data_IF_097982489405
#
_entry.id   IF_097982489405
#
_cell.length_a   1.000
_cell.length_b   1.000
_cell.length_c   1.000
_cell.angle_alpha   90.00
_cell.angle_beta   90.00
_cell.angle_gamma   90.00
#
_symmetry.space_group_name_H-M   'P 1'
#
loop_
_entity.id
_entity.type
_entity.pdbx_description
1 polymer ?
#
# COMPACT_ATOMS: atom_id res chain seq x y z
N UNK A 1 -4.65 6.89 -15.96
CA UNK A 1 -4.35 5.73 -15.13
C UNK A 1 -4.44 4.70 -16.18
N UNK A 2 -5.34 4.75 -16.88
CA UNK A 2 -5.60 3.06 -17.68
C UNK A 2 -4.24 3.03 -18.88
N UNK A 3 -3.75 4.17 -19.44
CA UNK A 3 -2.55 4.01 -20.21
C UNK A 3 -1.12 3.52 -19.34
N UNK A 4 -1.28 3.86 -18.30
CA UNK A 4 0.04 3.44 -17.34
C UNK A 4 -0.25 2.33 -16.70
N UNK A 5 -1.38 1.53 -16.71
CA UNK A 5 -1.77 0.50 -16.28
C UNK A 5 -1.36 -0.62 -17.51
N UNK A 6 -1.73 -0.34 -19.07
CA UNK A 6 -1.44 -1.31 -20.05
C UNK A 6 -0.01 -0.90 -20.44
N UNK A 7 0.49 0.54 -20.20
CA UNK A 7 2.15 0.50 -20.38
C UNK A 7 3.13 -0.71 -19.93
N UNK A 8 2.64 -1.00 -18.48
CA UNK A 8 3.17 -1.80 -17.46
C UNK A 8 2.23 -3.15 -16.97
N UNK A 9 1.80 -3.88 -18.15
CA UNK A 9 1.22 -4.83 -18.20
C UNK A 9 0.29 -4.94 -16.90
N UNK A 10 -0.24 -4.43 -16.51
CA UNK A 10 -2.02 -4.84 -15.42
C UNK A 10 -2.58 -6.12 -15.00
N UNK A 11 -2.27 -6.99 -14.16
CA UNK A 11 -2.13 -8.10 -14.03
C UNK A 11 -3.97 -8.12 -13.79
N UNK A 12 -4.93 -9.22 -13.51
CA UNK A 12 -5.84 -9.20 -12.56
C UNK A 12 -5.74 -9.29 -10.88
N UNK A 13 -6.14 -8.81 -9.95
CA UNK A 13 -6.15 -8.15 -8.83
C UNK A 13 -5.36 -6.60 -8.11
N UNK A 14 -4.67 -6.30 -9.30
CA UNK A 14 -4.12 -4.96 -9.48
C UNK A 14 -5.88 -3.84 -9.78
N UNK A 15 -5.56 -2.72 -8.56
CA UNK A 15 -6.79 -1.73 -9.21
C UNK A 15 -5.47 -0.45 -8.95
N UNK A 16 -5.59 0.48 -9.57
CA UNK A 16 -4.90 1.81 -9.57
C UNK A 16 -5.96 3.02 -9.65
N UNK A 17 -5.55 3.44 -8.43
CA UNK A 17 -6.86 4.64 -7.81
C UNK A 17 -6.46 6.02 -7.89
N UNK A 18 -6.87 6.56 -8.09
CA UNK A 18 -6.56 8.94 -8.02
C UNK A 18 -7.82 9.29 -7.02
N UNK A 19 -7.35 10.40 -6.70
CA UNK A 19 -8.33 11.64 -6.40
C UNK A 19 -8.30 12.81 -6.23
N UNK A 20 -9.43 13.50 -6.11
CA UNK A 20 -8.68 15.20 -5.78
C UNK A 20 -7.22 15.26 -4.92
N UNK A 21 -6.93 16.48 -5.12
CA UNK A 21 -5.79 16.90 -4.38
C UNK A 21 -6.02 16.97 -2.85
N UNK A 22 -7.18 17.22 -2.25
CA UNK A 22 -7.62 17.36 -0.58
C UNK A 22 -7.45 15.36 -0.11
N UNK A 23 -8.31 14.93 -0.83
CA UNK A 23 -8.74 13.64 -1.21
C UNK A 23 -7.22 12.64 -0.78
N UNK A 24 -6.12 13.10 -1.57
CA UNK A 24 -5.18 12.06 -1.87
C UNK A 24 -4.23 12.75 -0.60
N UNK A 25 -4.12 14.41 -0.29
CA UNK A 25 -3.54 14.69 0.90
C UNK A 25 -4.25 14.11 2.24
N UNK A 26 -5.44 14.09 2.48
CA UNK A 26 -5.97 13.23 3.53
C UNK A 26 -6.01 12.20 3.59
N UNK A 27 -5.73 11.57 2.57
CA UNK A 27 -4.95 9.62 2.84
C UNK A 27 -3.70 9.80 3.06
N UNK A 28 -2.94 10.65 2.47
CA UNK A 28 -1.40 10.67 3.01
C UNK A 28 -1.08 10.95 4.19
N UNK A 29 -1.55 11.65 4.74
CA UNK A 29 -1.88 12.08 6.34
C UNK A 29 -2.11 11.16 7.47
N UNK A 30 -3.31 10.36 6.81
CA UNK A 30 -4.12 9.11 7.86
C UNK A 30 -2.66 8.25 7.77
N UNK A 31 -2.17 8.12 6.92
CA UNK A 31 -1.03 7.25 6.32
C UNK A 31 0.60 7.27 7.29
N UNK A 32 0.66 9.30 7.69
CA UNK A 32 1.47 9.12 7.85
C UNK A 32 3.16 9.42 6.87
N UNK A 33 2.27 9.87 6.02
CA UNK A 33 3.53 9.93 4.81
C UNK A 33 3.42 11.00 3.86
N UNK A 34 2.35 12.24 4.30
CA UNK A 34 2.45 13.11 3.46
C UNK A 34 3.87 14.16 3.68
N UNK A 35 3.73 14.27 2.06
CA UNK A 35 4.86 15.83 1.97
C UNK A 35 4.18 16.82 0.88
N UNK A 36 4.72 17.94 1.26
CA UNK A 36 4.09 19.42 0.50
C UNK A 36 4.59 18.73 -0.99
N UNK A 37 6.02 18.40 -1.35
CA UNK A 37 6.02 17.98 -2.62
C UNK A 37 5.82 16.54 -3.16
N UNK A 38 5.14 16.64 -4.01
CA UNK A 38 4.52 14.95 -4.98
C UNK A 38 5.72 14.66 -4.94
N UNK A 39 6.62 15.04 -6.04
CA UNK A 39 8.02 14.05 -5.99
C UNK A 39 8.94 13.30 -5.05
N UNK A 40 8.81 14.39 -3.78
CA UNK A 40 9.78 13.86 -2.63
C UNK A 40 8.66 12.76 -1.89
N UNK A 41 8.43 11.63 -2.48
CA UNK A 41 8.09 10.58 -1.64
C UNK A 41 9.08 9.63 -1.26
N UNK A 42 8.28 8.63 -0.22
CA UNK A 42 8.80 7.45 0.41
C UNK A 42 8.48 6.22 -0.72
N UNK A 43 9.36 5.29 -1.20
CA UNK A 43 8.74 4.05 -1.65
C UNK A 43 8.03 3.18 -0.75
N UNK A 44 7.14 3.53 -0.25
CA UNK A 44 6.65 2.76 0.89
C UNK A 44 5.76 1.23 0.09
N UNK A 45 5.43 0.08 0.43
CA UNK A 45 3.87 -0.77 0.36
C UNK A 45 3.58 -1.00 1.75
N UNK A 46 2.42 -1.18 1.61
CA UNK A 46 1.20 -1.23 3.10
C UNK A 46 0.59 -2.85 2.53
N UNK A 47 0.89 -3.85 3.32
CA UNK A 47 0.47 -5.13 3.71
C UNK A 47 -0.84 -5.02 4.53
N UNK A 48 -1.74 -5.07 4.39
CA UNK A 48 -3.10 -5.26 5.10
C UNK A 48 -4.46 -6.04 4.50
N UNK A 49 -5.41 -6.36 5.74
CA UNK A 49 -7.10 -6.76 5.17
C UNK A 49 -7.64 -6.32 6.14
N UNK A 50 -9.00 -5.51 5.44
CA UNK A 50 -10.15 -5.24 5.80
C UNK A 50 -10.32 -5.61 7.08
N UNK A 51 -10.66 -6.84 7.18
CA UNK A 51 -11.16 -7.52 7.97
C UNK A 51 -9.98 -7.97 9.10
N UNK A 52 -9.23 -7.04 9.11
CA UNK A 52 -7.87 -7.48 10.95
C UNK A 52 -7.61 -6.48 10.78
N UNK A 53 -7.89 -4.90 10.55
CA UNK A 53 -7.64 -3.85 10.93
C UNK A 53 -5.82 -3.74 10.89
N UNK A 54 -4.93 -4.66 10.38
CA UNK A 54 -4.07 -5.27 10.86
C UNK A 54 -3.34 -4.33 9.53
N UNK A 55 -1.73 -3.72 9.57
CA UNK A 55 -1.32 -3.45 8.21
C UNK A 55 0.31 -3.21 9.06
N UNK A 56 0.89 -3.70 7.91
CA UNK A 56 2.35 -3.73 7.68
C UNK A 56 2.95 -2.60 6.94
N UNK A 57 4.23 -2.26 7.22
CA UNK A 57 4.92 -1.45 6.56
C UNK A 57 6.05 -2.14 5.70
N UNK A 58 6.22 -2.09 4.56
CA UNK A 58 7.34 -2.56 3.81
C UNK A 58 7.95 -1.57 3.15
N UNK A 59 9.58 -1.63 2.46
CA UNK A 59 10.00 -0.54 1.52
C UNK A 59 9.68 -1.44 0.23
N UNK A 60 9.15 -0.06 -0.42
CA UNK A 60 8.73 -0.11 -1.83
C UNK A 60 9.68 -0.56 -3.02
N UNK A 61 10.73 -0.33 -2.64
CA UNK A 61 11.83 -0.79 -3.41
C UNK A 61 13.09 -2.17 -2.85
N UNK A 62 12.22 -3.05 -1.79
CA UNK A 62 13.58 -3.92 -1.63
C UNK A 62 12.92 -5.32 -2.77
N UNK A 63 13.64 -6.24 -2.80
CA UNK A 63 13.60 -7.43 -3.90
C UNK A 63 12.72 -8.00 -3.75
N UNK A 64 11.58 -8.90 -4.49
CA UNK A 64 10.50 -8.71 -4.70
C UNK A 64 9.94 -10.13 -3.73
N UNK A 65 11.06 -11.06 -3.58
CA UNK A 65 11.06 -11.96 -3.14
C UNK A 65 10.78 -11.34 -1.08
N UNK A 66 11.56 -10.32 -0.96
CA UNK A 66 11.32 -9.46 0.66
C UNK A 66 9.85 -9.54 0.79
N UNK A 67 9.51 -8.47 -0.19
CA UNK A 67 7.93 -8.52 -0.11
C UNK A 67 6.77 -10.01 -0.40
N UNK A 68 7.39 -10.97 -1.02
CA UNK A 68 6.58 -11.52 -1.12
C UNK A 68 6.92 -12.25 0.42
N UNK A 69 8.03 -12.30 0.91
CA UNK A 69 7.86 -12.87 2.79
C UNK A 69 7.13 -11.89 3.38
N UNK A 70 6.82 -10.69 3.37
CA UNK A 70 6.49 -9.81 3.89
C UNK A 70 4.39 -9.81 4.28
N UNK A 71 4.21 -10.65 2.77
CA UNK A 71 2.82 -11.17 2.49
C UNK A 71 2.23 -11.63 2.89
N UNK A 72 3.37 -13.17 3.06
CA UNK A 72 2.84 -14.59 3.75
C UNK A 72 3.29 -14.20 5.14
N UNK A 73 4.19 -14.00 5.35
CA UNK A 73 4.10 -13.16 7.19
C UNK A 73 2.86 -12.74 7.70
N UNK A 74 2.72 -12.01 7.01
CA UNK A 74 0.76 -11.02 7.38
C UNK A 74 -0.15 -12.32 7.36
N UNK A 75 0.02 -12.84 6.54
CA UNK A 75 -1.17 -13.87 5.64
C UNK A 75 -1.21 -15.07 7.44
N UNK A 76 -0.16 -15.66 7.88
CA UNK A 76 0.54 -16.44 8.84
C UNK A 76 0.53 -16.26 9.83
N UNK A 77 0.32 -14.68 10.30
CA UNK A 77 0.28 -14.00 11.63
C UNK A 77 -1.65 -14.77 12.35
N UNK A 78 -1.65 -15.67 13.08
CA UNK A 78 -2.47 -15.05 13.74
C UNK A 78 -3.03 -13.79 13.78
N UNK A 79 -4.90 -13.91 13.28
CA UNK A 79 -5.55 -12.55 13.74
C UNK A 79 -5.43 -12.30 14.85
N UNK A 80 -4.96 -10.63 15.24
CA UNK A 80 -5.65 -10.63 16.71
C UNK A 80 -6.80 -10.07 16.82
N UNK A 81 -7.16 -10.76 18.54
CA UNK A 81 -8.17 -10.86 18.60
C UNK A 81 -8.46 -9.15 18.86
N UNK A 82 -9.11 -8.83 18.14
CA UNK A 82 -9.70 -7.51 17.85
C UNK A 82 -9.56 -6.39 18.67
N UNK A 83 -8.57 -5.53 18.97
CA UNK A 83 -9.06 -4.54 19.79
C UNK A 83 -10.69 -3.64 19.66
N UNK A 84 -12.07 -4.15 20.79
CA UNK A 84 -12.64 -2.75 20.66
C UNK A 84 -12.48 -1.47 21.11
#
# INVERSE_FOLDING_TARGET
LKAWAEKFGRQPGWTLVTGSKPEVDKLLKALKVFTPDKNDHSPIVLVGDEGRDEWTRAYGLAPPAKLAEAIQAFLDAPQGEGSR
#
